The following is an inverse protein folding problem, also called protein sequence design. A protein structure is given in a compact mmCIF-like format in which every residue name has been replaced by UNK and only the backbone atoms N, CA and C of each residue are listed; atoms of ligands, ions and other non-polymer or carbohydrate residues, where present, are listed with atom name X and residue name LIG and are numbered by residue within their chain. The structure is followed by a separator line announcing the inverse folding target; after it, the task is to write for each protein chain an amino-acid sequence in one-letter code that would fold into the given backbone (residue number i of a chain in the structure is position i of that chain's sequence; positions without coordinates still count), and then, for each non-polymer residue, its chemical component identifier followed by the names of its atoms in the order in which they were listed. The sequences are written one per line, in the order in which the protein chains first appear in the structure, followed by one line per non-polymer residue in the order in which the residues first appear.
data_IF_492834577935
#
_entry.id   IF_492834577935
#
_cell.length_a   1.000
_cell.length_b   1.000
_cell.length_c   1.000
_cell.angle_alpha   90.00
_cell.angle_beta   90.00
_cell.angle_gamma   90.00
#
_symmetry.space_group_name_H-M   'P 1'
#
loop_
_entity.id
_entity.type
_entity.pdbx_description
1 polymer ?
#
# COMPACT_ATOMS: atom_id res chain seq x y z
N UNK A 1 41.01 -3.23 10.32
CA UNK A 1 40.01 -3.44 9.34
C UNK A 1 39.34 -4.37 8.82
N UNK A 2 39.99 -5.67 8.56
CA UNK A 2 39.87 -6.37 7.37
C UNK A 2 38.15 -7.69 8.93
N UNK A 3 38.68 -7.22 9.97
CA UNK A 3 38.09 -8.65 10.90
C UNK A 3 36.62 -7.41 10.78
N UNK A 4 36.50 -5.79 10.65
CA UNK A 4 35.06 -5.12 10.64
C UNK A 4 34.30 -5.14 9.33
N UNK A 5 34.75 -5.20 8.23
CA UNK A 5 34.27 -5.36 6.94
C UNK A 5 33.74 -7.09 7.02
N UNK A 6 34.41 -8.14 7.10
CA UNK A 6 33.79 -9.39 7.51
C UNK A 6 32.70 -9.21 8.49
N UNK A 7 32.48 -8.83 9.90
CA UNK A 7 31.37 -8.51 10.50
C UNK A 7 30.28 -8.11 10.08
N UNK A 8 30.71 -6.88 9.26
CA UNK A 8 29.62 -5.87 8.45
C UNK A 8 29.00 -6.90 7.72
N UNK A 9 29.42 -7.57 6.48
CA UNK A 9 29.80 -8.83 5.41
C UNK A 9 28.27 -9.66 6.12
N UNK A 10 28.88 -10.52 7.13
CA UNK A 10 27.99 -11.65 7.96
C UNK A 10 26.35 -10.67 8.39
N UNK A 11 27.12 -9.67 8.95
CA UNK A 11 25.24 -9.01 9.53
C UNK A 11 24.93 -8.63 8.06
N UNK A 12 25.14 -8.25 7.08
CA UNK A 12 24.02 -7.94 5.93
C UNK A 12 24.03 -9.10 5.05
N UNK A 13 24.15 -10.36 5.33
CA UNK A 13 24.21 -11.53 5.14
C UNK A 13 23.34 -11.95 5.55
N UNK A 14 23.16 -11.98 7.54
CA UNK A 14 22.18 -12.29 8.04
C UNK A 14 20.66 -11.79 8.01
N UNK A 15 21.17 -10.20 7.73
CA UNK A 15 19.95 -9.52 7.36
C UNK A 15 19.01 -10.09 5.77
N UNK A 16 20.35 -10.29 5.16
CA UNK A 16 19.69 -11.12 3.85
C UNK A 16 18.81 -12.22 3.79
N UNK A 17 18.92 -13.14 4.60
CA UNK A 17 18.15 -14.13 5.35
C UNK A 17 16.62 -13.86 6.48
N UNK A 18 16.59 -12.44 6.10
CA UNK A 18 15.46 -11.80 6.93
C UNK A 18 14.33 -10.90 6.61
N UNK A 19 14.84 -10.51 4.72
CA UNK A 19 14.20 -9.63 4.10
C UNK A 19 12.90 -10.44 4.07
N UNK A 20 11.99 -9.02 3.58
CA UNK A 20 10.40 -9.26 3.75
C UNK A 20 10.26 -9.44 2.02
N UNK A 21 9.74 -10.19 1.51
CA UNK A 21 9.44 -11.02 0.40
C UNK A 21 7.80 -10.48 -0.03
N UNK A 22 7.89 -10.50 -1.56
CA UNK A 22 6.07 -10.48 -1.67
C UNK A 22 6.38 -11.85 -3.16
N UNK A 23 5.06 -11.77 -3.61
CA UNK A 23 4.58 -12.57 -4.87
C UNK A 23 3.33 -11.88 -5.51
N UNK A 24 2.93 -11.92 -6.39
CA UNK A 24 1.37 -11.98 -7.17
C UNK A 24 0.83 -13.31 -6.71
N UNK A 25 -0.42 -13.31 -6.90
CA UNK A 25 -1.44 -14.82 -6.84
C UNK A 25 -1.60 -14.80 -8.19
N UNK A 26 -1.99 -15.88 -8.95
CA UNK A 26 -1.72 -16.21 -9.85
C UNK A 26 -3.18 -15.45 -10.73
N UNK A 27 -4.68 -15.00 -10.01
CA UNK A 27 -5.43 -14.40 -10.70
C UNK A 27 -4.75 -12.87 -10.96
N UNK A 28 -3.21 -12.35 -10.35
CA UNK A 28 -2.75 -11.11 -11.42
C UNK A 28 -2.40 -11.55 -12.34
N UNK A 29 -1.56 -12.69 -12.71
CA UNK A 29 -1.29 -13.41 -14.29
C UNK A 29 -2.27 -13.64 -15.55
N UNK A 30 -3.57 -13.52 -14.74
CA UNK A 30 -4.83 -14.03 -15.93
C UNK A 30 -4.48 -12.54 -16.35
N UNK A 31 -4.52 -11.13 -16.33
CA UNK A 31 -4.54 -10.05 -16.99
C UNK A 31 -3.24 -9.58 -16.91
N UNK A 32 -2.44 -9.38 -18.20
CA UNK A 32 -1.38 -8.68 -18.37
C UNK A 32 -1.16 -7.25 -17.62
N UNK A 33 -2.35 -6.47 -17.72
CA UNK A 33 -2.40 -4.90 -17.58
C UNK A 33 -2.22 -5.04 -16.28
N UNK A 34 -2.93 -6.01 -15.22
CA UNK A 34 -3.12 -5.97 -13.86
C UNK A 34 -1.55 -6.53 -13.32
N UNK A 35 -0.88 -7.29 -13.85
CA UNK A 35 0.49 -8.06 -13.37
C UNK A 35 1.67 -6.84 -13.97
N UNK A 36 1.23 -6.04 -14.94
CA UNK A 36 2.39 -5.49 -15.36
C UNK A 36 2.00 -3.88 -14.22
N UNK A 37 1.16 -3.55 -14.71
CA UNK A 37 0.70 -2.05 -13.31
C UNK A 37 1.01 -2.78 -11.83
N UNK A 38 0.95 -3.73 -11.17
CA UNK A 38 0.98 -4.58 -10.30
C UNK A 38 3.02 -3.80 -9.85
N UNK A 39 3.41 -5.00 -11.14
CA UNK A 39 5.17 -5.01 -10.24
C UNK A 39 5.72 -3.48 -10.86
N UNK A 40 5.21 -2.68 -11.34
CA UNK A 40 5.69 -0.90 -12.03
C UNK A 40 5.11 -0.66 -10.86
N UNK A 41 3.98 -0.55 -10.41
CA UNK A 41 3.63 0.33 -8.88
C UNK A 41 4.30 -0.14 -7.47
N UNK A 42 5.08 -1.18 -7.75
CA UNK A 42 5.51 -1.92 -6.24
C UNK A 42 6.97 -1.38 -6.40
N UNK A 43 7.45 -1.48 -7.83
CA UNK A 43 8.89 -0.88 -8.16
C UNK A 43 8.86 0.21 -7.69
N UNK A 44 8.09 1.02 -8.01
CA UNK A 44 7.81 2.60 -7.88
C UNK A 44 7.70 3.15 -6.24
N UNK A 45 6.82 2.23 -5.73
CA UNK A 45 6.69 2.20 -4.34
C UNK A 45 7.94 1.90 -3.97
N UNK A 46 8.76 0.86 -3.89
CA UNK A 46 10.05 0.56 -3.47
C UNK A 46 11.43 1.94 -3.41
N UNK A 47 11.01 2.39 -5.03
CA UNK A 47 12.25 3.84 -4.98
C UNK A 47 11.73 4.57 -4.34
N UNK A 48 10.61 4.86 -4.09
CA UNK A 48 9.86 6.01 -3.03
C UNK A 48 10.34 5.81 -2.16
N UNK A 49 10.17 4.71 -1.38
CA UNK A 49 10.64 4.18 0.29
C UNK A 49 12.00 4.42 0.38
N UNK A 50 12.66 3.34 -0.57
CA UNK A 50 14.83 3.70 -0.67
C UNK A 50 14.88 5.18 -0.56
N UNK A 51 14.68 6.22 -1.24
CA UNK A 51 14.71 6.97 -1.11
C UNK A 51 14.30 8.20 0.17
N UNK A 52 12.67 8.24 1.17
CA UNK A 52 12.82 8.14 1.70
C UNK A 52 13.51 7.99 2.88
N UNK A 53 13.76 6.85 3.27
CA UNK A 53 14.83 6.51 3.72
C UNK A 53 15.89 6.95 3.81
N UNK A 54 16.76 7.46 2.62
CA UNK A 54 17.73 8.22 2.74
C UNK A 54 17.80 9.28 3.35
N UNK A 55 16.94 10.09 2.74
CA UNK A 55 16.32 11.84 3.34
C UNK A 55 16.21 11.39 5.02
N UNK A 56 15.60 10.04 5.37
CA UNK A 56 15.21 10.48 7.01
C UNK A 56 16.57 10.45 7.49
N UNK A 57 17.54 9.57 7.21
CA UNK A 57 18.54 9.41 7.95
C UNK A 57 19.85 10.90 7.99
N UNK A 58 19.56 11.65 6.51
CA UNK A 58 20.19 12.89 6.20
C UNK A 58 19.88 13.62 7.43
N UNK A 59 18.55 13.72 7.96
CA UNK A 59 17.66 15.21 9.06
C UNK A 59 18.06 14.01 10.63
N UNK A 60 18.71 13.00 10.85
CA UNK A 60 19.36 12.39 11.78
C UNK A 60 20.51 12.86 11.92
N UNK A 61 21.86 13.03 10.90
CA UNK A 61 23.30 12.93 10.91
C UNK A 61 23.18 14.54 11.49
N UNK A 62 22.60 15.40 11.19
CA UNK A 62 22.65 16.95 11.11
C UNK A 62 21.80 17.79 11.48
N UNK A 63 21.39 18.08 12.99
CA UNK A 63 20.86 19.36 13.77
C UNK A 63 19.28 19.51 12.82
N UNK A 64 17.97 19.37 13.47
CA UNK A 64 17.16 20.36 13.65
C UNK A 64 16.58 21.35 12.14
N UNK A 65 16.84 21.47 11.58
CA UNK A 65 16.15 21.61 10.53
C UNK A 65 16.56 21.12 9.40
N UNK A 66 15.39 20.79 8.66
CA UNK A 66 14.94 20.30 7.96
C UNK A 66 14.70 20.85 6.61
N UNK A 67 15.73 20.66 5.70
CA UNK A 67 16.05 21.27 4.35
C UNK A 67 14.56 20.89 2.97
N UNK A 68 13.93 20.17 3.60
CA UNK A 68 12.87 19.90 2.34
C UNK A 68 11.55 20.58 2.60
N UNK A 69 11.25 21.49 3.60
CA UNK A 69 10.53 22.84 3.95
C UNK A 69 10.68 23.84 3.92
N UNK A 70 10.72 24.48 3.01
CA UNK A 70 11.66 25.92 3.06
C UNK A 70 10.39 26.51 3.14
N UNK A 71 10.31 27.11 4.76
CA UNK A 71 9.99 28.22 5.46
C UNK A 71 9.74 27.50 7.18
N UNK A 72 9.74 29.07 7.90
CA UNK A 72 10.03 28.25 9.26
C UNK A 72 8.64 27.57 9.90
N UNK A 73 7.65 27.66 9.41
CA UNK A 73 6.04 27.90 9.73
C UNK A 73 5.35 26.29 9.22
N UNK A 74 6.52 25.78 8.59
CA UNK A 74 5.85 24.32 7.96
C UNK A 74 6.74 22.78 8.62
N UNK A 75 7.17 23.44 9.90
CA UNK A 75 8.05 22.16 10.51
C UNK A 75 6.44 21.12 11.15
N UNK A 76 6.45 19.94 10.36
CA UNK A 76 5.87 18.87 11.54
C UNK A 76 7.12 19.10 12.11
N UNK A 77 6.65 18.42 13.53
CA UNK A 77 8.06 18.49 14.49
C UNK A 77 7.95 17.15 14.62
N UNK A 78 9.40 17.26 13.63
CA UNK A 78 10.53 15.96 13.62
C UNK A 78 11.36 16.33 14.06
N UNK A 79 11.61 16.52 15.92
CA UNK A 79 12.71 15.90 16.61
C UNK A 79 13.29 14.70 16.36
N UNK A 80 14.06 13.96 15.63
CA UNK A 80 14.03 12.54 15.63
C UNK A 80 13.90 11.93 16.80
N UNK A 81 12.66 11.03 16.65
CA UNK A 81 12.40 10.68 18.05
C UNK A 81 12.94 8.81 17.57
N UNK A 82 12.27 7.93 18.40
CA UNK A 82 12.37 6.60 18.16
C UNK A 82 11.53 6.29 17.13
N UNK A 83 10.66 6.86 16.98
CA UNK A 83 9.40 6.47 16.34
C UNK A 83 10.11 6.99 14.82
N UNK A 84 10.49 7.81 14.69
CA UNK A 84 11.54 8.47 12.88
C UNK A 84 12.36 7.66 12.55
N UNK A 85 13.41 7.24 13.80
CA UNK A 85 14.30 6.03 13.36
C UNK A 85 13.52 4.74 12.44
N UNK A 86 12.17 4.26 13.74
CA UNK A 86 11.64 2.90 13.27
C UNK A 86 10.78 2.95 12.04
N UNK A 87 10.53 3.72 11.66
CA UNK A 87 9.66 4.61 10.06
C UNK A 87 10.47 4.57 9.12
N UNK A 88 12.06 5.42 9.64
CA UNK A 88 13.32 5.21 8.41
C UNK A 88 13.68 3.48 8.50
N UNK A 89 13.53 2.70 9.37
CA UNK A 89 13.54 1.37 9.42
C UNK A 89 13.04 0.65 8.44
N UNK A 90 11.51 1.09 8.54
CA UNK A 90 10.26 0.28 7.43
C UNK A 90 10.60 0.72 6.31
N UNK A 91 11.07 2.29 5.95
CA UNK A 91 11.05 2.81 4.54
C UNK A 91 12.39 1.67 3.91
N UNK A 92 13.43 1.29 4.79
CA UNK A 92 14.86 0.75 4.30
C UNK A 92 14.04 -0.54 3.76
N UNK A 93 13.67 -1.10 4.72
CA UNK A 93 12.63 -2.67 4.47
C UNK A 93 12.23 -2.94 3.59
N UNK A 94 11.29 -2.42 3.20
CA UNK A 94 10.44 -1.75 2.00
C UNK A 94 10.97 -1.82 0.71
N UNK A 95 11.77 -0.73 1.04
CA UNK A 95 13.05 -0.38 -0.41
C UNK A 95 13.76 -1.75 -0.92
N UNK A 96 14.14 -2.78 -0.21
CA UNK A 96 14.61 -3.56 0.02
C UNK A 96 13.60 -5.05 -0.47
N UNK A 97 12.34 -4.82 -0.64
CA UNK A 97 11.93 -6.17 -1.10
C UNK A 97 11.94 -7.10 -1.77
N UNK A 98 11.88 -8.03 -1.34
CA UNK A 98 12.48 -9.20 -2.85
C UNK A 98 11.03 -9.70 -3.91
N UNK A 99 11.05 -9.69 -4.99
CA UNK A 99 10.17 -10.20 -5.22
C UNK A 99 9.47 -9.34 -6.62
N UNK A 100 8.72 -10.10 -7.61
CA UNK A 100 7.59 -11.20 -7.35
C UNK A 100 8.78 -12.22 -7.21
N UNK A 101 8.88 -13.09 -6.24
CA UNK A 101 9.06 -14.94 -6.59
C UNK A 101 7.79 -16.14 -6.59
N UNK A 102 8.57 -16.95 -7.06
CA UNK A 102 7.58 -17.84 -7.51
C UNK A 102 6.64 -17.95 -9.09
N UNK A 103 7.26 -16.79 -9.52
CA UNK A 103 6.66 -16.63 -10.91
C UNK A 103 6.82 -17.61 -12.13
N UNK A 104 7.73 -19.39 -12.15
CA UNK A 104 7.76 -19.68 -12.90
C UNK A 104 7.15 -21.54 -12.64
N UNK A 105 6.78 -21.70 -11.16
CA UNK A 105 6.85 -22.79 -10.71
C UNK A 105 5.47 -23.40 -10.26
N UNK A 106 4.52 -21.84 -11.10
CA UNK A 106 3.15 -22.23 -10.21
C UNK A 106 3.12 -21.95 -8.58
N UNK A 107 2.56 -20.76 -8.04
CA UNK A 107 2.51 -20.28 -6.68
C UNK A 107 2.17 -21.56 -5.30
N UNK A 108 0.94 -22.94 -5.89
CA UNK A 108 0.71 -23.84 -5.11
C UNK A 108 2.16 -24.61 -4.78
N UNK A 109 2.98 -24.63 -5.22
CA UNK A 109 3.72 -25.13 -4.25
C UNK A 109 5.45 -24.18 -4.14
N UNK A 110 5.08 -23.44 -3.67
CA UNK A 110 6.60 -22.09 -2.96
C UNK A 110 6.27 -22.46 -1.41
N UNK A 111 7.30 -22.34 -0.64
CA UNK A 111 7.00 -22.47 0.28
C UNK A 111 6.65 -21.20 1.13
N UNK A 112 6.53 -20.36 0.36
CA UNK A 112 5.70 -18.70 1.37
C UNK A 112 3.64 -19.06 0.97
N UNK A 113 3.85 -19.91 -0.39
CA UNK A 113 2.12 -19.74 0.20
C UNK A 113 1.70 -21.10 0.92
N UNK A 114 2.53 -21.92 1.94
CA UNK A 114 1.59 -23.31 2.30
C UNK A 114 1.98 -22.50 4.09
N UNK A 115 2.47 -21.21 4.33
CA UNK A 115 2.07 -20.61 5.97
C UNK A 115 2.87 -21.43 6.83
N UNK A 116 3.15 -22.74 6.25
CA UNK A 116 3.64 -23.61 7.79
C UNK A 116 5.42 -22.73 8.05
N UNK A 117 5.86 -22.14 7.57
CA UNK A 117 7.04 -21.91 7.40
C UNK A 117 7.62 -20.57 7.55
N UNK A 118 6.29 -19.23 7.81
CA UNK A 118 6.89 -17.99 8.13
C UNK A 118 6.90 -17.45 9.37
N UNK A 119 7.54 -17.88 9.93
CA UNK A 119 7.26 -17.58 11.93
C UNK A 119 7.83 -16.27 11.88
N UNK A 120 7.68 -15.14 10.79
CA UNK A 120 7.96 -14.46 11.15
C UNK A 120 7.01 -13.35 10.47
N UNK A 121 6.05 -13.57 9.63
CA UNK A 121 5.19 -12.97 9.11
C UNK A 121 5.88 -12.20 7.81
N UNK A 122 6.50 -12.03 7.06
CA UNK A 122 7.65 -11.31 6.37
C UNK A 122 6.65 -11.35 4.96
N UNK A 123 5.93 -12.19 4.54
CA UNK A 123 5.79 -12.84 3.09
C UNK A 123 4.55 -12.37 2.66
N UNK A 124 4.24 -11.94 1.76
CA UNK A 124 3.14 -10.99 1.45
C UNK A 124 2.63 -11.62 0.31
N UNK A 125 1.06 -12.04 -0.23
CA UNK A 125 0.44 -11.86 -1.62
C UNK A 125 -0.50 -10.69 -1.70
N UNK A 126 -0.04 -10.29 -3.09
CA UNK A 126 -0.48 -9.19 -3.85
C UNK A 126 -1.80 -10.10 -4.94
N UNK A 127 -3.02 -9.61 -4.89
CA UNK A 127 -3.96 -10.56 -5.47
C UNK A 127 -5.13 -9.66 -5.94
N UNK A 128 -5.49 -9.76 -7.20
CA UNK A 128 -6.35 -8.81 -8.38
C UNK A 128 -7.58 -9.15 -8.12
N UNK A 129 -8.19 -10.39 -8.24
CA UNK A 129 -9.57 -11.34 -8.41
C UNK A 129 -9.46 -12.22 -6.83
N UNK A 130 -11.09 -12.21 -6.67
CA UNK A 130 -11.36 -13.13 -5.65
C UNK A 130 -10.98 -14.47 -6.12
N UNK A 131 -9.72 -14.99 -6.00
CA UNK A 131 -9.22 -16.40 -6.11
C UNK A 131 -10.11 -17.49 -5.62
N UNK A 132 -11.31 -17.50 -5.40
CA UNK A 132 -12.20 -19.12 -4.80
C UNK A 132 -12.61 -19.75 -5.30
N UNK A 133 -12.56 -20.76 -4.87
CA UNK A 133 -12.84 -22.16 -5.34
C UNK A 133 -13.93 -22.87 -3.92
N UNK A 134 -14.68 -24.03 -4.66
CA UNK A 134 -15.18 -24.56 -3.30
C UNK A 134 -14.71 -26.03 -2.20
N UNK A 135 -14.85 -25.91 -1.45
CA UNK A 135 -14.16 -27.04 -0.91
C UNK A 135 -15.45 -27.70 0.21
N UNK A 136 -15.07 -28.88 0.21
CA UNK A 136 -15.99 -29.93 1.12
C UNK A 136 -15.25 -29.58 2.56
N UNK A 137 -17.00 -29.42 3.71
CA UNK A 137 -16.59 -28.91 4.85
C UNK A 137 -17.63 -30.26 5.42
N UNK A 138 -16.93 -30.98 6.36
CA UNK A 138 -17.44 -31.98 7.21
C UNK A 138 -18.63 -31.25 8.23
N UNK A 139 -19.93 -31.94 7.97
CA UNK A 139 -21.26 -31.27 7.94
C UNK A 139 -21.95 -29.98 7.44
N UNK A 140 -20.83 -29.59 6.41
CA UNK A 140 -21.55 -28.14 6.23
C UNK A 140 -21.39 -27.83 4.94
N UNK A 141 -21.13 -29.12 3.83
CA UNK A 141 -20.89 -29.27 2.71
C UNK A 141 -20.53 -28.57 1.50
N UNK A 142 -20.35 -28.02 0.31
CA UNK A 142 -19.34 -27.76 -0.39
C UNK A 142 -19.33 -25.94 -0.11
N UNK A 143 -17.96 -25.36 0.36
CA UNK A 143 -18.22 -23.92 1.19
C UNK A 143 -17.03 -22.81 0.61
N UNK A 144 -17.44 -21.68 0.34
CA UNK A 144 -16.71 -21.02 -0.69
C UNK A 144 -15.31 -21.07 0.28
N UNK A 145 -14.00 -21.11 -0.75
CA UNK A 145 -12.56 -21.51 -0.20
C UNK A 145 -11.42 -20.00 -0.56
N UNK A 146 -11.26 -19.49 0.31
CA UNK A 146 -9.90 -18.33 -0.16
C UNK A 146 -9.00 -19.15 -0.52
N UNK A 147 -8.36 -19.22 -2.16
CA UNK A 147 -7.28 -19.52 -1.75
C UNK A 147 -5.90 -18.77 -1.47
N UNK A 148 -6.40 -17.45 -1.35
CA UNK A 148 -5.07 -16.63 -1.00
C UNK A 148 -5.00 -16.81 0.45
N UNK A 149 -6.07 -16.95 0.82
CA UNK A 149 -5.76 -16.78 2.81
C UNK A 149 -5.77 -18.24 3.37
N UNK A 150 -6.14 -19.37 2.20
CA UNK A 150 -6.22 -20.62 2.56
C UNK A 150 -7.42 -20.88 4.01
N UNK A 151 -8.26 -20.31 3.71
CA UNK A 151 -9.67 -20.73 4.53
C UNK A 151 -10.98 -20.66 3.78
N UNK A 152 -11.95 -21.16 4.65
CA UNK A 152 -13.48 -20.95 4.11
C UNK A 152 -13.65 -19.49 4.73
N UNK A 153 -14.91 -18.86 3.60
CA UNK A 153 -15.60 -17.71 3.74
C UNK A 153 -17.36 -17.99 3.54
N UNK A 154 -18.08 -16.90 4.72
CA UNK A 154 -19.08 -17.12 4.43
C UNK A 154 -19.33 -16.22 3.60
N UNK A 155 -20.82 -16.71 2.84
CA UNK A 155 -21.16 -17.00 2.00
C UNK A 155 -21.86 -15.13 1.43
N UNK A 156 -21.75 -14.91 2.50
CA UNK A 156 -21.67 -13.07 2.40
C UNK A 156 -20.55 -12.36 2.54
N UNK A 157 -19.46 -12.88 2.31
CA UNK A 157 -18.13 -12.44 2.52
C UNK A 157 -17.96 -11.66 1.18
N UNK A 158 -17.63 -10.39 0.91
CA UNK A 158 -17.55 -9.18 0.04
C UNK A 158 -16.50 -9.87 -1.04
N UNK A 159 -15.91 -10.78 -0.80
CA UNK A 159 -15.10 -11.41 -2.15
C UNK A 159 -16.21 -12.34 -2.39
N UNK A 160 -16.63 -13.13 -2.39
CA UNK A 160 -17.77 -14.07 -2.58
C UNK A 160 -18.66 -13.33 -3.36
N UNK A 161 -19.22 -12.08 -3.16
CA UNK A 161 -19.93 -11.27 -3.78
C UNK A 161 -19.49 -10.39 -5.21
N UNK A 162 -18.34 -10.35 -4.72
CA UNK A 162 -17.27 -9.40 -5.92
C UNK A 162 -17.54 -11.09 -7.10
N UNK A 163 -16.99 -12.03 -6.87
CA UNK A 163 -16.55 -13.17 -7.97
C UNK A 163 -18.03 -13.94 -8.45
N UNK A 164 -18.95 -13.94 -7.78
CA UNK A 164 -20.51 -13.87 -8.18
C UNK A 164 -20.58 -12.98 -9.35
N UNK A 165 -20.12 -12.01 -9.38
CA UNK A 165 -20.67 -10.88 -9.95
C UNK A 165 -19.71 -10.88 -11.05
N UNK A 166 -18.69 -11.48 -10.98
CA UNK A 166 -17.56 -10.98 -11.89
C UNK A 166 -18.06 -12.72 -12.83
N UNK A 167 -18.43 -13.92 -12.55
CA UNK A 167 -18.85 -14.85 -13.12
C UNK A 167 -20.53 -14.45 -14.14
N UNK A 168 -20.84 -13.60 -13.24
CA UNK A 168 -22.02 -13.09 -13.95
C UNK A 168 -22.39 -12.49 -15.25
N UNK A 169 -20.84 -11.65 -15.44
CA UNK A 169 -20.37 -10.94 -16.58
C UNK A 169 -21.51 -9.25 -16.17
N UNK A 170 -21.37 -9.01 -14.67
CA UNK A 170 -22.29 -7.93 -14.73
C UNK A 170 -21.76 -6.81 -14.35
N UNK A 171 -20.17 -6.34 -14.99
CA UNK A 171 -20.01 -5.56 -15.02
C UNK A 171 -20.23 -3.66 -15.11
N UNK A 172 -21.45 -3.29 -14.41
CA UNK A 172 -21.58 -1.79 -14.55
C UNK A 172 -21.96 -1.79 -13.05
N UNK A 173 -22.61 -0.39 -12.84
CA UNK A 173 -22.23 0.06 -11.38
C UNK A 173 -21.51 -0.18 -10.01
N UNK A 174 -20.47 0.43 -10.60
CA UNK A 174 -19.15 0.22 -9.28
C UNK A 174 -19.39 0.78 -7.77
N UNK A 175 -20.48 1.72 -8.12
CA UNK A 175 -20.92 2.65 -6.66
C UNK A 175 -21.32 1.92 -6.20
N UNK A 176 -22.68 1.00 -6.41
CA UNK A 176 -23.31 -0.17 -5.10
C UNK A 176 -22.51 -0.96 -4.53
N UNK A 177 -21.67 -1.44 -5.67
CA UNK A 177 -20.04 -2.47 -5.33
C UNK A 177 -19.58 -2.41 -4.58
N UNK A 178 -19.32 -0.72 -4.44
CA UNK A 178 -18.45 -0.06 -3.25
C UNK A 178 -19.16 -0.14 -1.75
N UNK A 179 -20.77 0.12 -1.77
CA UNK A 179 -21.67 0.04 -0.74
C UNK A 179 -21.57 -1.56 -0.35
N UNK A 180 -21.25 -2.89 -0.77
CA UNK A 180 -20.97 -4.31 -0.37
C UNK A 180 -19.73 -4.74 -0.12
N UNK A 181 -18.61 -3.88 -0.39
CA UNK A 181 -17.28 -3.62 0.28
C UNK A 181 -17.32 -3.41 1.46
N UNK A 182 -17.97 -2.05 2.16
CA UNK A 182 -17.74 -1.29 3.18
C UNK A 182 -18.76 -2.44 4.08
N UNK A 183 -19.49 -3.29 3.60
CA UNK A 183 -19.95 -4.35 4.58
C UNK A 183 -19.17 -4.51 5.86
N UNK A 184 -19.00 -4.76 6.97
CA UNK A 184 -18.10 -5.58 7.82
C UNK A 184 -18.38 -6.60 7.98
N UNK A 185 -17.88 -7.47 7.64
CA UNK A 185 -17.58 -9.00 8.19
C UNK A 185 -17.45 -9.00 9.46
N UNK A 186 -18.54 -10.26 10.19
CA UNK A 186 -18.07 -10.59 11.57
C UNK A 186 -17.12 -11.61 11.56
N UNK A 187 -16.00 -11.25 13.09
CA UNK A 187 -14.71 -11.82 13.30
C UNK A 187 -14.81 -13.55 13.30
N UNK A 188 -15.91 -14.58 13.27
CA UNK A 188 -16.22 -15.09 13.89
C UNK A 188 -15.93 -16.66 12.79
N UNK A 189 -15.18 -16.69 12.32
CA UNK A 189 -14.57 -17.67 11.43
C UNK A 189 -13.21 -17.70 11.47
N UNK A 190 -12.01 -17.38 12.18
CA UNK A 190 -10.98 -18.18 12.82
C UNK A 190 -10.34 -17.60 14.11
N UNK A 191 -9.52 -18.53 14.19
CA UNK A 191 -9.26 -18.43 15.75
C UNK A 191 -7.74 -17.27 15.33
N UNK A 192 -7.23 -16.57 16.45
CA UNK A 192 -6.21 -15.86 16.58
C UNK A 192 -4.93 -16.42 15.95
N UNK A 193 -4.51 -18.06 16.39
CA UNK A 193 -3.58 -18.43 16.12
C UNK A 193 -3.62 -19.01 15.00
N UNK A 194 -4.76 -19.31 14.38
CA UNK A 194 -4.76 -20.20 12.73
C UNK A 194 -4.69 -18.77 11.76
N UNK A 195 -5.32 -17.73 12.51
CA UNK A 195 -4.74 -16.71 11.42
C UNK A 195 -3.24 -16.15 11.14
N UNK A 196 -2.56 -15.88 12.24
CA UNK A 196 -1.33 -16.01 12.78
C UNK A 196 -0.50 -17.12 11.81
N UNK A 197 -1.11 -17.98 11.38
CA UNK A 197 0.06 -18.73 10.11
C UNK A 197 -0.62 -18.70 8.72
N UNK A 198 -1.59 -17.64 8.18
CA UNK A 198 -1.59 -17.54 7.47
C UNK A 198 -0.95 -16.09 6.46
N UNK A 199 0.06 -16.82 5.11
CA UNK A 199 0.23 -15.40 4.45
C UNK A 199 -0.62 -13.86 5.04
N UNK A 200 0.24 -12.86 4.56
CA UNK A 200 -0.51 -11.41 4.88
C UNK A 200 -0.43 -11.19 3.16
N UNK A 201 -2.15 -11.19 2.76
CA UNK A 201 -2.33 -11.14 1.51
C UNK A 201 -3.04 -9.50 1.68
N UNK A 202 -2.55 -8.81 0.30
CA UNK A 202 -3.09 -7.40 0.06
C UNK A 202 -4.51 -7.69 -0.76
N UNK A 203 -5.68 -7.26 -0.99
CA UNK A 203 -6.52 -7.42 -1.97
C UNK A 203 -6.68 -5.80 -2.92
N UNK A 204 -6.64 -6.19 -4.17
CA UNK A 204 -6.96 -5.14 -4.65
C UNK A 204 -8.55 -5.45 -5.21
N UNK A 205 -9.31 -4.61 -5.24
CA UNK A 205 -10.89 -5.01 -5.68
C UNK A 205 -10.67 -5.11 -7.37
N UNK A 206 -10.90 -6.08 -7.79
CA UNK A 206 -11.15 -6.42 -9.20
C UNK A 206 -11.88 -4.85 -10.09
N UNK A 207 -12.91 -4.45 -9.13
CA UNK A 207 -13.90 -3.50 -9.77
C UNK A 207 -13.19 -2.57 -10.19
N UNK A 208 -12.50 -1.83 -8.90
CA UNK A 208 -12.14 -0.37 -8.68
C UNK A 208 -10.96 -0.92 -9.78
N UNK A 209 -10.02 -1.62 -9.37
CA UNK A 209 -8.91 -1.78 -10.86
C UNK A 209 -9.21 -1.39 -12.44
N UNK A 210 -10.31 -2.46 -12.18
CA UNK A 210 -11.00 -2.18 -13.83
C UNK A 210 -11.34 -1.38 -14.05
N UNK A 211 -12.04 -0.16 -13.25
CA UNK A 211 -12.50 0.82 -13.51
C UNK A 211 -11.79 2.31 -13.85
N UNK A 212 -10.24 1.89 -13.02
CA UNK A 212 -9.71 2.49 -13.02
C UNK A 212 -8.48 2.69 -14.31
N UNK A 213 -8.20 1.35 -14.64
CA UNK A 213 -7.73 1.11 -15.91
C UNK A 213 -8.45 1.66 -17.29
N UNK A 214 -9.89 1.81 -17.34
CA UNK A 214 -11.02 2.16 -17.83
C UNK A 214 -10.59 3.78 -18.25
N UNK A 215 -10.60 4.17 -17.00
CA UNK A 215 -10.87 6.34 -17.09
C UNK A 215 -9.63 6.97 -17.28
N UNK A 216 -8.43 6.09 -17.54
CA UNK A 216 -6.85 7.16 -18.02
C UNK A 216 -5.84 5.66 -17.50
N UNK A 217 -6.04 4.99 -16.54
CA UNK A 217 -4.72 3.86 -16.05
C UNK A 217 -4.49 3.92 -14.85
N UNK A 218 -3.33 3.43 -14.20
CA UNK A 218 -3.39 2.79 -12.77
C UNK A 218 -2.63 3.59 -11.67
N UNK A 219 -2.26 4.69 -12.79
CA UNK A 219 -1.43 5.99 -12.33
C UNK A 219 -1.55 7.23 -12.40
N UNK A 220 -1.11 8.18 -11.89
CA UNK A 220 -1.02 9.48 -11.99
C UNK A 220 -0.41 10.03 -13.19
N UNK A 221 -0.93 10.54 -14.11
CA UNK A 221 -0.74 11.19 -15.39
C UNK A 221 -0.04 12.58 -15.38
N UNK A 222 1.42 12.49 -16.43
CA UNK A 222 2.21 13.33 -16.51
C UNK A 222 0.89 14.62 -17.18
N UNK A 223 0.02 14.82 -17.57
CA UNK A 223 -1.11 14.97 -17.90
C UNK A 223 -1.86 16.16 -16.33
N UNK A 224 -2.40 15.03 -15.73
CA UNK A 224 -2.56 15.48 -14.17
C UNK A 224 -1.59 16.27 -13.23
N UNK A 225 -0.23 15.99 -13.37
CA UNK A 225 0.66 16.55 -13.19
C UNK A 225 0.73 17.91 -13.26
N UNK A 226 0.88 18.32 -14.82
CA UNK A 226 0.73 19.41 -14.96
C UNK A 226 -0.58 20.57 -14.59
N UNK A 227 -1.60 19.83 -14.83
CA UNK A 227 -2.84 20.52 -14.60
C UNK A 227 -2.75 21.07 -13.16
N UNK A 228 -2.06 20.53 -12.16
CA UNK A 228 -2.34 20.19 -10.50
C UNK A 228 -1.40 21.22 -10.07
N UNK A 229 -0.22 21.58 -10.86
CA UNK A 229 1.05 22.54 -10.76
C UNK A 229 0.58 23.99 -11.27
N UNK A 230 -0.22 23.99 -12.22
CA UNK A 230 -0.56 25.51 -12.56
C UNK A 230 -1.07 26.01 -11.49
N UNK A 231 -0.70 27.53 -11.57
CA UNK A 231 -1.27 28.91 -11.03
C UNK A 231 -2.59 28.66 -10.53
N UNK A 232 -3.38 28.38 -9.59
CA UNK A 232 -4.68 28.41 -9.04
C UNK A 232 -5.05 26.96 -9.12
N UNK A 233 -4.61 25.76 -9.38
CA UNK A 233 -5.14 24.56 -9.37
C UNK A 233 -5.84 24.37 -7.97
N UNK A 234 -5.39 24.69 -6.74
CA UNK A 234 -6.06 24.73 -5.71
C UNK A 234 -7.33 25.53 -5.32
N UNK A 235 -7.26 26.45 -6.64
CA UNK A 235 -8.86 27.62 -6.04
C UNK A 235 -9.93 26.99 -7.44
N UNK A 236 -9.59 26.16 -8.50
CA UNK A 236 -10.31 25.37 -9.30
C UNK A 236 -10.62 24.57 -8.75
N UNK A 237 -10.29 23.40 -7.97
CA UNK A 237 -9.91 21.58 -7.73
C UNK A 237 -11.31 22.27 -6.33
N UNK A 238 -11.04 23.43 -5.41
CA UNK A 238 -12.06 23.47 -4.52
C UNK A 238 -13.59 24.23 -4.77
N UNK A 239 -13.41 24.73 -6.15
CA UNK A 239 -14.83 24.87 -7.46
C UNK A 239 -15.61 23.92 -7.29
N UNK A 240 -15.06 23.37 -8.01
CA UNK A 240 -15.31 21.74 -8.76
C UNK A 240 -15.90 20.44 -7.82
N UNK A 241 -15.28 20.39 -6.74
CA UNK A 241 -15.47 18.99 -5.75
C UNK A 241 -16.29 19.78 -4.99
N UNK A 242 -17.43 19.09 -5.29
CA UNK A 242 -18.30 19.43 -4.16
C UNK A 242 -18.77 18.03 -3.48
N UNK A 243 -18.90 17.38 -2.72
CA UNK A 243 -19.34 17.87 -1.12
C UNK A 243 -17.86 18.56 -0.46
N UNK A 244 -16.66 17.59 -0.75
CA UNK A 244 -15.29 18.05 -0.38
C UNK A 244 -14.71 18.95 -0.63
N UNK A 245 -14.98 20.05 0.27
CA UNK A 245 -14.08 21.41 -0.06
C UNK A 245 -12.81 21.23 0.64
N UNK A 246 -12.25 20.24 0.77
CA UNK A 246 -11.06 19.87 1.46
C UNK A 246 -10.18 18.78 0.55
N UNK A 247 -10.36 18.61 -0.43
CA UNK A 247 -9.52 17.99 -1.54
C UNK A 247 -8.12 19.51 -2.02
N UNK A 248 -7.13 18.70 -2.25
CA UNK A 248 -6.04 19.37 -2.95
C UNK A 248 -5.32 18.59 -4.14
N UNK A 249 -4.47 19.69 -4.97
CA UNK A 249 -3.39 19.18 -5.93
C UNK A 249 -2.93 18.00 -5.33
N UNK A 250 -2.10 17.90 -4.49
CA UNK A 250 -1.25 16.40 -3.81
C UNK A 250 -2.43 15.64 -3.69
N UNK A 251 -4.01 15.46 -3.78
CA UNK A 251 -4.40 14.59 -3.06
C UNK A 251 -4.64 13.89 -4.96
N UNK A 252 -5.49 14.80 -5.67
CA UNK A 252 -4.89 13.53 -6.91
C UNK A 252 -3.93 12.82 -7.63
N UNK A 253 -3.00 13.12 -6.93
CA UNK A 253 -1.34 12.13 -7.20
C UNK A 253 -1.63 11.17 -6.24
N UNK A 254 -2.19 11.09 -5.20
CA UNK A 254 -2.19 9.99 -3.89
C UNK A 254 -3.37 8.90 -4.42
N UNK A 255 -4.72 9.04 -5.43
CA UNK A 255 -4.97 8.10 -6.62
C UNK A 255 -4.22 6.94 -7.26
N UNK A 256 -2.77 7.19 -7.57
CA UNK A 256 -2.05 6.46 -7.97
C UNK A 256 -1.65 4.78 -7.18
N UNK A 257 -1.21 3.77 -7.88
CA UNK A 257 -1.36 1.92 -7.39
C UNK A 257 -0.36 2.31 -6.66
N UNK A 258 0.72 3.05 -6.79
CA UNK A 258 2.09 2.76 -6.06
C UNK A 258 1.88 3.55 -4.88
N UNK A 259 1.04 4.52 -4.31
CA UNK A 259 0.91 5.00 -3.24
C UNK A 259 0.21 4.57 -2.83
N UNK A 260 -0.72 3.83 -3.53
CA UNK A 260 -2.23 2.45 -2.74
C UNK A 260 -1.72 1.20 -2.18
N UNK A 261 -0.49 0.81 -2.83
CA UNK A 261 0.65 -0.18 -2.36
C UNK A 261 1.52 -0.51 -1.01
N UNK A 262 1.52 0.94 -1.43
CA UNK A 262 2.98 1.52 0.10
C UNK A 262 1.99 1.47 0.93
N UNK A 263 0.51 2.45 1.00
CA UNK A 263 -0.40 2.85 2.35
C UNK A 263 -0.78 1.09 2.79
N UNK A 264 -1.27 0.07 1.72
CA UNK A 264 -1.89 -1.33 2.07
C UNK A 264 -1.17 -1.90 2.38
N UNK A 265 0.40 -2.06 2.13
CA UNK A 265 1.84 -3.06 2.58
C UNK A 265 2.21 -2.38 4.21
N UNK A 266 1.74 -1.25 4.70
CA UNK A 266 1.93 -0.38 5.73
C UNK A 266 0.75 -0.99 6.44
N UNK A 267 -0.18 -1.46 6.52
CA UNK A 267 -1.11 -2.66 7.05
C UNK A 267 -0.32 -3.61 7.51
N UNK A 268 0.40 -4.24 6.90
CA UNK A 268 1.17 -5.60 7.38
C UNK A 268 2.06 -5.60 8.51
N UNK A 269 1.78 -6.58 8.91
CA UNK A 269 3.18 -6.90 10.40
C UNK A 269 3.96 -6.95 9.74
N UNK A 270 4.77 -7.22 8.87
CA UNK A 270 6.72 -6.94 8.70
C UNK A 270 6.55 -5.66 8.69
N UNK A 271 5.50 -4.25 7.99
CA UNK A 271 5.33 -3.24 7.94
C UNK A 271 5.69 -2.26 9.11
N UNK A 272 4.81 -3.07 10.10
CA UNK A 272 4.35 -2.37 11.62
C UNK A 272 3.27 -2.37 11.77
N UNK A 273 2.31 -2.75 11.42
CA UNK A 273 0.66 -3.47 11.35
C UNK A 273 -0.11 -2.09 11.80
N UNK A 274 0.39 -1.07 11.14
CA UNK A 274 -0.34 0.29 11.20
C UNK A 274 -1.87 0.40 10.83
N UNK A 275 -2.44 1.52 11.48
CA UNK A 275 -4.07 1.11 11.22
C UNK A 275 -4.62 2.25 10.68
N UNK A 276 -5.81 2.42 10.14
CA UNK A 276 -6.22 4.10 9.66
C UNK A 276 -6.44 4.81 10.58
N UNK A 277 -6.52 4.26 11.53
CA UNK A 277 -7.59 4.92 13.00
C UNK A 277 -6.67 5.06 14.36
N UNK A 278 -6.71 5.92 14.95
CA UNK A 278 -6.60 5.41 16.22
C UNK A 278 -8.15 5.82 16.77
N UNK A 279 -9.42 6.51 16.29
CA UNK A 279 -10.44 6.72 17.32
C UNK A 279 -11.71 6.98 16.20
N UNK A 280 -12.11 6.39 15.00
CA UNK A 280 -13.42 6.90 14.61
C UNK A 280 -13.51 8.03 13.49
N UNK A 281 -11.96 8.68 13.08
CA UNK A 281 -11.88 9.61 12.47
C UNK A 281 -11.16 9.65 11.06
N UNK A 282 -11.91 9.14 9.84
CA UNK A 282 -10.56 8.31 8.97
C UNK A 282 -9.73 9.55 8.35
N UNK A 283 -8.58 9.86 8.86
CA UNK A 283 -7.97 10.83 8.11
C UNK A 283 -7.43 10.13 6.85
N UNK A 284 -7.81 10.44 5.90
CA UNK A 284 -7.71 10.10 4.41
C UNK A 284 -7.48 11.64 3.74
N UNK A 285 -6.93 11.56 2.81
CA UNK A 285 -5.99 13.07 2.34
C UNK A 285 -4.97 13.74 3.05
N UNK A 286 -4.58 14.36 2.12
CA UNK A 286 -3.77 15.36 2.78
C UNK A 286 -3.98 16.36 3.82
N UNK A 287 -5.23 17.14 4.01
CA UNK A 287 -5.53 17.75 4.75
C UNK A 287 -5.60 17.33 6.00
N UNK A 288 -6.44 15.88 5.81
CA UNK A 288 -6.46 15.57 7.23
C UNK A 288 -5.66 15.23 8.40
N UNK A 289 -4.52 14.58 7.04
CA UNK A 289 -3.43 13.83 7.97
C UNK A 289 -2.40 14.98 8.51
N UNK A 290 -2.38 16.36 7.69
CA UNK A 290 -2.16 17.67 8.35
C UNK A 290 -2.59 18.06 10.06
N UNK A 291 -4.44 18.03 9.68
CA UNK A 291 -4.95 18.28 10.81
C UNK A 291 -4.87 17.46 11.94
N UNK A 292 -4.72 15.98 11.80
CA UNK A 292 -4.43 15.16 12.83
C UNK A 292 -3.07 14.60 12.93
N UNK A 293 -2.38 14.67 12.63
CA UNK A 293 -0.64 14.64 12.58
C UNK A 293 -0.37 13.46 13.38
N UNK A 294 -0.88 12.75 12.83
CA UNK A 294 -0.87 10.76 13.06
C UNK A 294 0.03 10.69 12.41
N UNK A 295 1.27 10.69 12.68
CA UNK A 295 2.91 10.10 12.44
C UNK A 295 2.90 8.43 11.55
N UNK A 296 1.68 7.84 12.44
CA UNK A 296 1.64 6.58 12.00
C UNK A 296 0.46 5.92 11.27
N UNK A 297 -0.38 6.95 10.59
CA UNK A 297 -1.13 6.66 9.61
C UNK A 297 -0.70 6.34 8.27
N UNK A 298 -0.65 5.01 7.66
CA UNK A 298 -0.15 4.84 6.54
C UNK A 298 -0.29 5.26 4.93
N UNK A 299 -1.50 5.97 5.16
CA UNK A 299 -1.65 7.01 4.16
C UNK A 299 -0.70 8.25 4.26
N UNK A 300 -0.55 9.22 5.47
CA UNK A 300 0.37 10.11 5.71
C UNK A 300 1.95 9.53 5.11
N UNK A 301 2.38 8.37 5.38
CA UNK A 301 3.52 7.60 4.92
C UNK A 301 3.46 7.24 3.54
N UNK A 302 2.76 7.22 3.08
CA UNK A 302 2.66 6.96 1.61
C UNK A 302 2.29 7.97 0.85
N UNK A 303 2.00 9.28 1.53
CA UNK A 303 1.86 10.97 0.79
C UNK A 303 3.35 11.28 0.79
N UNK A 304 4.29 11.32 1.63
CA UNK A 304 5.50 11.54 1.85
C UNK A 304 6.17 11.02 1.36
N UNK A 305 6.06 9.96 0.96
CA UNK A 305 7.07 9.29 -0.54
C UNK A 305 6.42 9.71 -1.58
N UNK A 306 5.06 10.07 -2.05
CA UNK A 306 5.26 10.32 -2.88
C UNK A 306 5.80 12.15 -3.14
N UNK A 307 5.61 13.01 -2.10
CA UNK A 307 6.06 14.25 -1.93
C UNK A 307 7.28 14.59 -2.56
N UNK A 308 8.71 13.15 -1.91
CA UNK A 308 9.21 13.12 -1.92
C UNK A 308 9.96 12.66 -3.98
N UNK A 309 9.57 12.39 -4.05
CA UNK A 309 9.07 11.64 -5.43
C UNK A 309 9.03 12.79 -6.57
N UNK A 310 7.60 13.67 -5.96
CA UNK A 310 7.42 14.65 -6.58
C UNK A 310 8.83 16.14 -6.67
N UNK A 311 9.35 15.55 -5.97
CA UNK A 311 10.62 16.92 -5.60
C UNK A 311 11.72 16.44 -6.17
N UNK A 312 12.40 14.75 -6.22
CA UNK A 312 13.47 14.73 -6.91
C UNK A 312 13.47 14.42 -8.15
N UNK A 313 12.17 13.90 -8.54
CA UNK A 313 12.51 13.60 -10.18
C UNK A 313 11.55 14.34 -11.02
N UNK A 314 10.56 14.63 -10.31
CA UNK A 314 9.51 15.63 -10.94
C UNK A 314 9.69 17.16 -11.04
N UNK A 315 10.51 17.78 -10.09
CA UNK A 315 11.12 18.94 -9.81
C UNK A 315 9.78 19.87 -9.04
N UNK A 316 8.32 19.13 -8.48
CA UNK A 316 7.52 19.48 -7.82
C UNK A 316 7.34 19.72 -6.11
N UNK A 317 7.05 20.98 -5.39
CA UNK A 317 7.26 21.29 -4.48
C UNK A 317 5.71 21.12 -3.70
N UNK A 318 5.63 20.63 -2.36
CA UNK A 318 4.02 20.64 -2.04
C UNK A 318 4.21 21.57 -1.13
N UNK A 319 3.44 22.73 -0.81
CA UNK A 319 3.09 23.62 0.48
C UNK A 319 2.23 22.73 1.89
N UNK A 320 2.29 23.52 2.73
CA UNK A 320 1.20 23.04 3.85
C UNK A 320 -0.51 23.08 3.33
N UNK A 321 -0.79 23.38 1.75
CA UNK A 321 -2.31 23.48 1.47
C UNK A 321 -2.72 22.86 0.45
N UNK A 322 -1.36 21.95 0.27
CA UNK A 322 -1.78 20.25 -0.26
C UNK A 322 -1.18 21.35 -2.24
N UNK A 323 -0.79 22.30 -2.43
CA UNK A 323 -0.62 23.18 -3.72
C UNK A 323 0.85 22.79 -3.92
N UNK A 324 1.18 22.04 -5.49
CA UNK A 324 1.98 21.93 -6.24
C UNK A 324 2.60 23.16 -6.87
N UNK A 325 3.95 23.10 -6.61
CA UNK A 325 4.20 24.24 -7.80
C UNK A 325 5.86 23.10 -8.66
N UNK A 326 5.75 23.28 -9.56
CA UNK A 326 7.38 23.05 -10.66
C UNK A 326 8.20 24.11 -10.50
#
# INVERSE_FOLDING_TARGET
MKLFLTIFVLLKLATAAQAARWTLHRSCYENNAYKEGLIKAMEIAKSRSAFCASKLREIDAMNHRNPLYGAPDTALPICATEADVLLQERYEMFGELEGPIGKDSGFADSDEWRGRNNPFQTDFVLYCAPDLSEREVPLNGMQPWDNARQRILAPDNALILIQRDIDAGTWADPEKKAEAVTFRAPPTLITGEEAARIPNTITFNPIWLNHRMQEGGLFASDESLEKMTKKGALAELKKSWKPNARATPVDTMIEDLSVTLLHEMFHTHAFGGYSDLPNNDVAYNWMNNIEHKEKDNPELIAIIALIFDLKQNKKVTVNKDGEMKK
#
